data_IF_162730033729
#
_entry.id   IF_162730033729
#
_cell.length_a   1.000
_cell.length_b   1.000
_cell.length_c   1.000
_cell.angle_alpha   90.00
_cell.angle_beta   90.00
_cell.angle_gamma   90.00
#
_symmetry.space_group_name_H-M   'P 1'
#
loop_
_entity.id
_entity.type
_entity.pdbx_description
1 polymer ?
#
# COMPACT_ATOMS: atom_id res chain seq x y z
N UNK A 1 29.95 22.38 -18.61
CA UNK A 1 30.16 21.06 -17.58
C UNK A 1 28.96 20.43 -16.82
N UNK A 2 28.08 19.33 -16.75
CA UNK A 2 26.91 19.07 -16.46
C UNK A 2 27.02 17.80 -15.07
N UNK A 3 25.95 18.37 -14.00
CA UNK A 3 26.26 17.76 -12.40
C UNK A 3 24.93 17.15 -12.29
N UNK A 4 24.88 15.58 -12.14
CA UNK A 4 23.98 14.81 -12.09
C UNK A 4 23.83 14.52 -10.14
N UNK A 5 22.77 15.19 -9.57
CA UNK A 5 22.77 14.39 -8.63
C UNK A 5 21.97 13.64 -8.35
N UNK A 6 22.35 12.72 -7.52
CA UNK A 6 21.38 11.50 -7.25
C UNK A 6 21.62 10.42 -8.84
N UNK A 7 23.10 10.30 -9.21
CA UNK A 7 23.08 9.98 -10.52
C UNK A 7 23.03 8.70 -11.04
N UNK A 8 22.74 7.99 -9.59
CA UNK A 8 22.45 6.39 -10.17
C UNK A 8 21.12 6.08 -10.26
N UNK A 9 20.35 6.96 -10.73
CA UNK A 9 18.88 7.47 -11.26
C UNK A 9 18.72 7.56 -13.11
N UNK A 10 20.29 7.50 -13.21
CA UNK A 10 20.53 7.67 -14.64
C UNK A 10 20.38 5.87 -14.98
N UNK A 11 19.03 5.58 -14.82
CA UNK A 11 19.01 4.55 -15.40
C UNK A 11 17.43 4.09 -16.44
N UNK A 12 17.21 3.10 -17.15
CA UNK A 12 15.74 2.78 -17.71
C UNK A 12 15.20 4.35 -18.76
N UNK A 13 14.50 4.62 -18.39
CA UNK A 13 13.80 5.85 -18.59
C UNK A 13 13.93 7.07 -18.42
N UNK A 14 14.32 7.33 -17.41
CA UNK A 14 14.51 8.19 -16.53
C UNK A 14 14.75 9.58 -17.20
N UNK A 15 14.75 10.42 -17.02
CA UNK A 15 15.46 12.17 -17.46
C UNK A 15 16.38 12.15 -17.81
N UNK A 16 17.08 11.44 -16.84
CA UNK A 16 18.88 11.53 -16.48
C UNK A 16 18.84 10.50 -18.03
N UNK A 17 18.75 9.51 -17.91
CA UNK A 17 19.32 8.52 -19.02
C UNK A 17 18.79 9.20 -20.89
N UNK A 18 17.48 10.03 -20.87
CA UNK A 18 17.00 10.01 -21.92
C UNK A 18 17.83 11.15 -22.28
N UNK A 19 18.55 12.49 -21.56
CA UNK A 19 19.40 13.27 -21.49
C UNK A 19 20.85 13.01 -21.99
N UNK A 20 21.45 11.82 -21.54
CA UNK A 20 22.50 11.35 -21.74
C UNK A 20 22.52 10.08 -22.47
N UNK A 21 21.34 9.75 -22.81
CA UNK A 21 21.14 9.17 -24.40
C UNK A 21 21.71 10.33 -25.75
N UNK A 22 20.94 11.55 -25.08
CA UNK A 22 21.09 12.67 -26.19
C UNK A 22 22.79 13.14 -26.47
N UNK A 23 23.00 12.81 -25.57
CA UNK A 23 24.93 13.11 -25.02
C UNK A 23 25.68 12.03 -25.70
N UNK A 24 25.17 10.90 -25.29
CA UNK A 24 25.87 9.72 -26.56
C UNK A 24 25.58 9.98 -28.10
N UNK A 25 24.57 10.14 -28.49
CA UNK A 25 23.85 10.54 -29.99
C UNK A 25 25.05 11.50 -30.34
N UNK A 26 24.93 12.49 -29.51
CA UNK A 26 26.11 13.60 -30.07
C UNK A 26 27.24 13.51 -30.04
N UNK A 27 27.85 12.98 -29.24
CA UNK A 27 29.33 12.19 -29.00
C UNK A 27 29.82 11.14 -30.51
N UNK A 28 28.80 10.63 -30.51
CA UNK A 28 29.02 9.56 -32.03
C UNK A 28 28.55 10.12 -33.31
N UNK A 29 27.57 10.84 -33.58
CA UNK A 29 27.58 11.21 -34.84
C UNK A 29 28.35 12.11 -35.44
N UNK A 30 29.44 12.60 -35.04
CA UNK A 30 30.05 13.77 -35.75
C UNK A 30 29.10 15.10 -35.56
N UNK A 31 28.07 15.43 -35.28
CA UNK A 31 26.77 16.89 -35.40
C UNK A 31 28.11 18.00 -34.82
N UNK A 32 28.65 17.64 -33.90
CA UNK A 32 29.31 18.42 -33.08
C UNK A 32 30.29 19.34 -34.09
N UNK A 33 29.89 20.59 -34.14
CA UNK A 33 31.53 21.04 -35.12
C UNK A 33 32.98 21.11 -34.42
N UNK A 34 34.05 20.59 -35.26
CA UNK A 34 35.72 20.30 -34.93
C UNK A 34 35.73 21.50 -33.36
N UNK A 35 35.61 22.40 -33.60
CA UNK A 35 35.69 23.33 -32.34
C UNK A 35 35.08 22.93 -30.97
N UNK A 36 33.97 22.36 -30.93
CA UNK A 36 33.16 22.53 -29.67
C UNK A 36 33.46 20.60 -29.14
N UNK A 37 33.59 20.90 -27.30
CA UNK A 37 33.52 19.85 -27.04
C UNK A 37 32.34 19.76 -25.96
N UNK A 38 32.03 18.66 -26.43
CA UNK A 38 30.85 17.96 -24.83
C UNK A 38 31.36 18.40 -23.67
N UNK A 39 30.00 18.34 -22.60
CA UNK A 39 30.23 19.35 -21.76
C UNK A 39 30.83 17.69 -20.47
N UNK A 40 32.14 17.94 -20.05
CA UNK A 40 32.51 17.25 -18.50
C UNK A 40 30.87 16.78 -17.50
N UNK A 41 31.41 15.45 -17.39
CA UNK A 41 29.99 14.88 -16.83
C UNK A 41 30.27 15.00 -15.42
N UNK A 42 29.90 14.99 -14.26
CA UNK A 42 29.88 14.67 -12.60
C UNK A 42 29.03 13.98 -12.27
N UNK A 43 28.86 12.83 -11.82
CA UNK A 43 27.77 12.18 -11.34
C UNK A 43 27.96 12.18 -9.35
N UNK A 44 26.98 12.96 -8.65
CA UNK A 44 26.68 12.59 -7.21
C UNK A 44 26.17 11.65 -6.70
N UNK A 45 26.37 10.47 -6.12
CA UNK A 45 25.51 9.99 -5.56
C UNK A 45 26.35 8.86 -4.07
N UNK A 46 25.29 8.62 -2.60
CA UNK A 46 25.60 8.06 -1.74
C UNK A 46 25.65 6.33 -2.44
N UNK A 47 25.33 6.02 -3.04
CA UNK A 47 25.16 4.35 -3.54
C UNK A 47 25.00 4.43 -4.83
N UNK A 48 25.69 3.53 -5.81
CA UNK A 48 25.50 3.39 -6.58
C UNK A 48 24.07 2.24 -7.22
N UNK A 49 23.98 1.50 -6.43
CA UNK A 49 23.34 0.29 -6.30
C UNK A 49 23.84 -1.01 -6.66
N UNK A 50 22.96 -2.46 -6.93
CA UNK A 50 23.57 -3.17 -7.00
C UNK A 50 22.89 -3.95 -8.22
N UNK A 51 21.63 -3.47 -8.63
CA UNK A 51 20.25 -3.66 -9.79
C UNK A 51 19.57 -4.35 -8.58
N UNK A 52 18.54 -5.28 -9.73
CA UNK A 52 17.70 -6.01 -8.75
C UNK A 52 18.14 -7.42 -8.85
N UNK A 53 19.37 -7.96 -8.92
CA UNK A 53 19.97 -8.96 -9.22
C UNK A 53 21.08 -9.51 -8.33
N UNK A 54 21.25 -10.94 -7.57
CA UNK A 54 21.22 -11.50 -6.41
C UNK A 54 23.05 -11.62 -6.95
N UNK A 55 23.67 -11.83 -7.98
CA UNK A 55 25.25 -12.28 -7.47
C UNK A 55 26.35 -10.63 -8.31
N UNK A 56 27.37 -11.30 -7.35
CA UNK A 56 28.24 -10.23 -7.38
C UNK A 56 28.75 -10.25 -9.10
N UNK A 57 29.03 -10.73 -10.29
CA UNK A 57 28.96 -10.21 -11.30
C UNK A 57 27.62 -9.39 -11.91
N UNK A 58 26.67 -9.60 -11.24
CA UNK A 58 25.57 -9.11 -11.72
C UNK A 58 25.58 -7.13 -11.30
N UNK A 59 26.04 -7.36 -9.88
CA UNK A 59 26.10 -5.87 -9.23
C UNK A 59 27.30 -5.33 -9.84
N UNK A 60 28.49 -6.11 -10.28
CA UNK A 60 29.85 -4.82 -11.20
C UNK A 60 29.22 -5.03 -12.29
N UNK A 61 28.36 -5.88 -13.34
CA UNK A 61 27.88 -5.05 -14.82
C UNK A 61 26.69 -4.20 -14.37
N UNK A 62 25.88 -4.16 -13.07
CA UNK A 62 25.10 -2.78 -13.14
C UNK A 62 26.11 -1.51 -12.61
N UNK A 63 26.77 -1.44 -12.11
CA UNK A 63 27.77 -0.11 -11.74
C UNK A 63 28.14 0.17 -13.05
N UNK A 64 28.95 -0.77 -14.01
CA UNK A 64 29.56 -0.61 -15.12
C UNK A 64 28.75 -0.14 -16.38
N UNK A 65 27.10 -0.69 -16.10
CA UNK A 65 26.35 0.04 -17.18
C UNK A 65 25.49 1.65 -16.65
N UNK A 66 25.65 1.81 -15.21
CA UNK A 66 25.79 2.78 -14.94
C UNK A 66 26.95 4.17 -15.24
N UNK A 67 27.84 3.38 -14.97
CA UNK A 67 29.17 4.10 -15.70
C UNK A 67 29.55 4.80 -17.25
N UNK A 68 29.10 3.95 -18.02
CA UNK A 68 28.56 4.08 -18.97
C UNK A 68 27.70 4.47 -19.88
N UNK A 69 26.67 4.92 -18.75
CA UNK A 69 25.76 5.62 -19.05
C UNK A 69 26.03 7.18 -18.47
N UNK A 70 26.94 7.46 -17.71
CA UNK A 70 27.15 9.09 -17.55
C UNK A 70 28.50 9.47 -17.83
N UNK A 71 29.01 8.41 -18.88
CA UNK A 71 30.35 8.51 -19.42
C UNK A 71 31.49 8.70 -18.40
N UNK A 72 31.04 7.88 -17.30
CA UNK A 72 31.89 7.96 -16.31
C UNK A 72 33.34 7.34 -16.32
N UNK A 73 34.52 7.81 -16.21
CA UNK A 73 35.85 7.33 -16.61
C UNK A 73 36.72 7.19 -15.04
N UNK A 74 36.55 7.45 -13.63
CA UNK A 74 36.75 7.30 -12.26
C UNK A 74 35.61 7.25 -11.41
N UNK A 75 35.25 6.27 -10.78
CA UNK A 75 34.51 6.26 -9.33
C UNK A 75 35.56 7.12 -8.38
N UNK A 76 35.19 8.23 -7.77
CA UNK A 76 35.91 8.54 -6.48
C UNK A 76 34.77 8.27 -5.33
N UNK A 77 36.27 8.17 -4.83
CA UNK A 77 35.69 7.33 -3.02
C UNK A 77 36.33 8.16 -2.25
N UNK A 78 36.36 7.83 -0.86
CA UNK A 78 37.16 8.46 -0.03
C UNK A 78 38.28 7.53 0.21
N UNK A 79 39.36 7.27 0.17
CA UNK A 79 40.52 6.64 0.62
C UNK A 79 41.55 6.39 1.26
N UNK A 80 41.97 8.09 1.46
CA UNK A 80 42.84 8.71 2.47
C UNK A 80 42.20 9.08 3.56
N UNK A 81 41.65 9.46 3.40
CA UNK A 81 41.02 10.48 4.51
C UNK A 81 39.82 9.49 5.54
N UNK A 82 39.47 8.24 5.17
CA UNK A 82 38.57 7.12 6.05
C UNK A 82 38.20 7.80 7.20
N UNK A 83 39.52 7.98 8.28
CA UNK A 83 39.12 8.12 9.92
C UNK A 83 38.85 9.73 9.91
N UNK A 84 38.72 10.65 8.91
CA UNK A 84 38.42 11.56 8.94
C UNK A 84 36.81 11.88 8.66
N UNK A 85 36.32 10.88 7.42
CA UNK A 85 35.02 10.82 7.13
C UNK A 85 34.14 9.89 8.23
N UNK A 86 34.75 9.08 8.98
CA UNK A 86 34.20 8.51 10.11
C UNK A 86 33.67 9.63 11.22
N UNK A 87 34.62 10.28 11.33
CA UNK A 87 34.17 11.61 12.57
C UNK A 87 33.09 11.88 12.15
N UNK A 88 32.79 12.45 10.96
CA UNK A 88 31.52 13.07 10.53
C UNK A 88 30.72 12.40 10.22
N UNK A 89 30.50 11.01 9.63
CA UNK A 89 29.74 10.60 9.32
C UNK A 89 29.75 8.80 10.07
N UNK A 90 29.68 9.03 11.30
CA UNK A 90 29.84 7.53 11.97
C UNK A 90 28.94 6.26 11.67
N UNK A 91 29.46 5.30 11.64
CA UNK A 91 29.06 4.02 11.31
C UNK A 91 28.32 3.51 12.29
N UNK A 92 26.69 3.65 12.19
CA UNK A 92 25.67 3.22 12.79
C UNK A 92 25.24 1.84 12.15
N UNK A 93 25.54 0.59 13.50
CA UNK A 93 24.68 -0.38 13.17
C UNK A 93 23.75 -0.69 13.57
N UNK A 94 22.50 -0.96 12.70
CA UNK A 94 21.61 -2.02 13.26
C UNK A 94 21.25 -3.05 13.95
N UNK A 95 20.76 -2.83 15.18
CA UNK A 95 20.22 -4.02 16.18
C UNK A 95 18.92 -4.46 15.79
N UNK A 96 19.19 -6.16 15.22
CA UNK A 96 17.78 -6.75 14.62
C UNK A 96 17.53 -7.85 15.69
N UNK A 97 16.34 -6.96 16.19
CA UNK A 97 15.67 -8.22 17.47
C UNK A 97 14.46 -8.76 16.49
N UNK A 98 14.16 -10.33 16.19
CA UNK A 98 13.23 -11.12 16.51
C UNK A 98 12.06 -10.87 17.14
N UNK A 99 10.99 -10.03 17.26
CA UNK A 99 10.10 -10.25 18.51
C UNK A 99 9.02 -11.33 17.99
N UNK A 100 8.64 -12.11 19.04
CA UNK A 100 7.22 -12.77 18.61
C UNK A 100 6.18 -12.16 18.43
N UNK A 101 5.12 -12.58 17.84
CA UNK A 101 4.14 -11.67 16.83
C UNK A 101 2.51 -11.56 17.93
N UNK A 102 3.15 -12.15 19.47
CA UNK A 102 1.99 -12.15 20.37
C UNK A 102 2.10 -10.63 21.35
N UNK A 103 0.94 -9.71 20.61
CA UNK A 103 1.05 -8.83 21.00
C UNK A 103 0.34 -8.11 22.54
N UNK A 104 -0.64 -9.47 22.38
CA UNK A 104 -1.65 -9.85 23.95
C UNK A 104 -2.11 -11.22 24.03
N UNK A 105 -2.78 -11.44 24.91
CA UNK A 105 -3.35 -13.03 25.03
C UNK A 105 -5.06 -12.85 24.45
N UNK A 106 -5.20 -11.44 23.59
CA UNK A 106 -6.60 -11.25 23.42
C UNK A 106 -6.42 -11.41 21.82
N UNK A 107 -5.18 -10.91 21.24
CA UNK A 107 -4.92 -11.16 19.60
C UNK A 107 -6.03 -11.87 18.72
N UNK A 108 -6.50 -13.42 19.22
CA UNK A 108 -7.55 -14.17 18.34
C UNK A 108 -8.72 -13.41 18.85
N UNK A 109 -8.96 -13.30 19.98
CA UNK A 109 -10.66 -12.61 20.17
C UNK A 109 -11.12 -11.02 19.55
N UNK A 110 -9.97 -10.01 19.94
CA UNK A 110 -10.08 -8.88 18.89
C UNK A 110 -10.14 -9.09 17.28
N UNK A 111 -9.32 -9.75 16.76
CA UNK A 111 -9.21 -9.71 15.30
C UNK A 111 -10.27 -11.05 15.20
N UNK A 112 -10.93 -11.73 15.84
CA UNK A 112 -12.31 -12.90 15.20
C UNK A 112 -13.31 -11.71 15.16
N UNK A 113 -13.07 -11.08 16.45
CA UNK A 113 -14.72 -9.59 16.87
C UNK A 113 -14.60 -8.80 15.38
N UNK A 114 -13.74 -8.29 15.22
CA UNK A 114 -13.76 -7.18 14.15
C UNK A 114 -13.88 -7.90 12.61
N UNK A 115 -13.56 -8.65 12.15
CA UNK A 115 -13.22 -9.76 11.32
C UNK A 115 -15.01 -9.97 10.74
N UNK A 116 -15.75 -10.10 12.39
CA UNK A 116 -16.73 -10.88 12.26
C UNK A 116 -17.93 -9.65 11.73
N UNK A 117 -17.47 -8.25 12.39
CA UNK A 117 -17.91 -7.00 12.15
C UNK A 117 -17.46 -6.50 10.57
N UNK A 118 -16.62 -7.04 10.17
CA UNK A 118 -16.59 -6.29 8.78
C UNK A 118 -17.89 -6.74 7.87
N UNK A 119 -17.64 -8.11 7.96
CA UNK A 119 -18.28 -9.35 6.91
C UNK A 119 -19.75 -8.83 7.42
N UNK A 120 -20.68 -8.13 8.62
CA UNK A 120 -21.54 -7.93 8.97
C UNK A 120 -22.19 -6.26 8.24
N UNK A 121 -20.65 -5.91 8.02
CA UNK A 121 -21.24 -4.28 7.17
C UNK A 121 -20.98 -4.57 5.85
N UNK A 122 -20.21 -5.77 5.41
CA UNK A 122 -20.01 -5.93 3.82
C UNK A 122 -21.51 -6.60 3.35
N UNK A 123 -21.83 -7.38 4.10
CA UNK A 123 -23.37 -7.70 3.81
C UNK A 123 -24.77 -6.78 3.42
N UNK A 124 -23.95 -6.16 4.29
CA UNK A 124 -24.91 -4.68 4.31
C UNK A 124 -24.79 -3.83 3.02
N UNK A 125 -23.77 -3.91 2.53
CA UNK A 125 -23.48 -3.25 1.46
C UNK A 125 -23.84 -3.59 0.49
N UNK A 126 -23.61 -5.38 0.38
CA UNK A 126 -23.92 -6.02 -0.74
C UNK A 126 -25.68 -5.67 -1.23
N UNK A 127 -26.46 -5.79 -0.24
CA UNK A 127 -27.66 -5.29 -0.20
C UNK A 127 -28.14 -3.86 -1.13
N UNK A 128 -27.09 -2.60 -0.57
CA UNK A 128 -27.48 -1.58 -0.85
C UNK A 128 -27.35 -1.94 -2.84
N UNK A 129 -26.32 -2.18 -2.91
CA UNK A 129 -25.65 -2.23 -4.13
C UNK A 129 -26.40 -2.91 -5.03
N UNK A 130 -27.42 -4.51 -4.54
CA UNK A 130 -28.01 -5.48 -5.07
C UNK A 130 -29.45 -4.56 -5.57
N UNK A 131 -29.75 -3.58 -4.61
CA UNK A 131 -31.19 -3.22 -4.72
C UNK A 131 -31.45 -1.70 -4.93
N UNK A 132 -30.24 -0.81 -4.94
CA UNK A 132 -30.50 0.45 -5.21
C UNK A 132 -29.62 1.10 -6.08
N UNK A 133 -28.72 0.19 -6.90
CA UNK A 133 -27.40 0.53 -7.68
C UNK A 133 -28.23 0.40 -8.99
N UNK A 134 -27.86 1.66 -10.01
CA UNK A 134 -28.70 1.77 -11.28
C UNK A 134 -27.06 1.33 -11.78
N UNK A 135 -26.86 0.11 -12.68
CA UNK A 135 -25.96 -0.28 -13.41
C UNK A 135 -25.63 0.47 -14.67
N UNK A 136 -24.95 2.02 -14.22
CA UNK A 136 -25.31 2.93 -15.35
C UNK A 136 -23.51 3.46 -15.66
N UNK A 137 -23.45 3.10 -17.06
CA UNK A 137 -21.48 2.88 -17.35
C UNK A 137 -21.78 4.15 -17.76
N UNK A 138 -21.45 5.41 -17.21
CA UNK A 138 -21.41 6.71 -17.77
C UNK A 138 -19.77 7.03 -17.67
N UNK A 139 -18.92 6.64 -18.58
CA UNK A 139 -17.76 6.79 -18.91
C UNK A 139 -17.40 8.48 -18.89
N UNK A 140 -17.26 9.78 -18.02
CA UNK A 140 -16.69 10.99 -18.01
C UNK A 140 -15.47 10.81 -18.04
N UNK A 141 -15.13 11.83 -19.16
CA UNK A 141 -13.52 11.48 -19.61
C UNK A 141 -12.59 12.38 -18.76
N UNK A 142 -13.12 12.75 -17.25
CA UNK A 142 -12.23 13.09 -16.32
C UNK A 142 -11.26 11.66 -15.93
N UNK A 143 -11.75 10.83 -16.31
CA UNK A 143 -10.55 9.51 -16.06
C UNK A 143 -9.33 9.53 -16.55
N UNK A 144 -9.49 10.19 -18.30
CA UNK A 144 -8.26 10.56 -18.87
C UNK A 144 -7.43 11.20 -18.67
N UNK A 145 -7.59 12.25 -18.01
CA UNK A 145 -7.01 12.80 -17.20
C UNK A 145 -5.93 12.16 -15.85
N UNK A 146 -6.66 11.63 -15.04
CA UNK A 146 -6.27 11.43 -13.72
C UNK A 146 -5.39 9.48 -14.27
N UNK A 147 -5.52 8.91 -15.08
CA UNK A 147 -5.38 8.10 -15.95
C UNK A 147 -3.61 8.46 -16.23
N UNK A 148 -3.95 9.26 -16.67
CA UNK A 148 -2.72 10.22 -17.22
C UNK A 148 -1.25 10.57 -16.13
N UNK A 149 -1.92 11.13 -14.96
CA UNK A 149 -1.11 11.38 -13.44
C UNK A 149 -0.40 10.05 -12.75
N UNK A 150 -1.34 8.92 -12.82
CA UNK A 150 -1.07 7.98 -12.17
C UNK A 150 -0.37 6.97 -13.09
N UNK A 151 0.13 6.99 -14.57
CA UNK A 151 1.27 6.37 -14.99
C UNK A 151 2.78 6.62 -14.43
N UNK A 152 3.18 5.95 -13.60
CA UNK A 152 4.54 5.54 -13.52
C UNK A 152 4.72 4.71 -14.74
N UNK A 153 5.62 5.58 -15.59
CA UNK A 153 6.29 4.45 -17.20
C UNK A 153 6.39 2.94 -16.39
N UNK A 154 6.16 2.21 -17.08
CA UNK A 154 6.07 0.56 -17.13
C UNK A 154 7.70 0.72 -16.72
N UNK A 155 8.74 -0.53 -15.94
CA UNK A 155 9.88 -0.07 -15.85
C UNK A 155 9.41 -1.05 -14.08
N UNK A 156 9.38 -2.54 -14.13
CA UNK A 156 9.40 -3.20 -12.82
C UNK A 156 10.88 -2.55 -11.56
N UNK A 157 9.83 -2.07 -10.97
CA UNK A 157 11.10 -2.45 -9.78
C UNK A 157 10.13 -1.50 -8.41
N UNK A 158 9.07 -1.64 -8.10
CA UNK A 158 8.03 -1.39 -6.91
C UNK A 158 9.30 -0.96 -6.15
N UNK A 159 9.18 0.37 -5.35
CA UNK A 159 9.99 0.65 -3.97
C UNK A 159 9.00 0.15 -3.55
N UNK A 160 8.69 -0.78 -2.56
CA UNK A 160 8.47 -1.91 -1.18
C UNK A 160 8.20 -1.34 -0.46
N UNK A 161 7.20 -0.94 -0.21
CA UNK A 161 6.74 -0.81 1.39
C UNK A 161 6.90 -1.72 2.01
N UNK A 162 7.37 -1.85 3.16
CA UNK A 162 7.90 -2.91 4.09
C UNK A 162 6.76 -3.94 4.39
N UNK A 163 7.14 -4.65 3.65
CA UNK A 163 6.11 -6.29 3.42
C UNK A 163 6.71 -7.42 4.66
N UNK A 164 5.77 -7.24 5.53
CA UNK A 164 5.71 -8.69 6.56
C UNK A 164 4.89 -9.62 6.25
N UNK A 165 5.30 -10.82 5.10
CA UNK A 165 4.79 -12.02 4.80
C UNK A 165 4.73 -12.82 6.23
N UNK A 166 3.41 -13.02 6.53
CA UNK A 166 3.46 -14.09 7.37
C UNK A 166 4.03 -15.62 7.31
N UNK A 167 4.65 -15.96 7.75
CA UNK A 167 5.62 -17.07 7.21
C UNK A 167 5.10 -18.24 7.06
N UNK A 168 3.64 -18.51 7.66
CA UNK A 168 2.66 -19.49 7.22
C UNK A 168 1.16 -19.89 5.71
N UNK A 169 1.66 -18.92 5.09
CA UNK A 169 1.00 -18.74 3.83
C UNK A 169 1.76 -19.11 2.72
N UNK A 170 2.58 -19.76 2.29
CA UNK A 170 3.62 -20.14 1.34
C UNK A 170 2.86 -20.62 0.44
N UNK A 171 1.61 -20.81 0.17
CA UNK A 171 0.49 -21.69 -1.02
C UNK A 171 -0.84 -21.34 -1.04
N UNK A 172 -0.57 -20.28 -1.07
CA UNK A 172 -2.02 -19.50 -1.66
C UNK A 172 -1.77 -19.15 -2.96
N UNK A 173 -2.36 -19.50 -4.02
CA UNK A 173 -1.98 -18.46 -5.47
C UNK A 173 -2.30 -17.24 -5.05
N UNK A 174 -1.35 -16.67 -5.20
CA UNK A 174 -1.70 -14.74 -5.33
C UNK A 174 -1.85 -14.38 -6.64
N UNK A 175 -2.88 -14.19 -6.92
CA UNK A 175 -3.42 -13.53 -8.37
C UNK A 175 -2.69 -12.18 -8.15
N UNK A 176 -1.65 -11.98 -8.32
CA UNK A 176 -1.05 -11.62 -9.09
C UNK A 176 -1.00 -9.95 -8.89
N UNK A 177 -1.51 -8.91 -8.17
CA UNK A 177 -2.37 -7.33 -7.86
C UNK A 177 -2.38 -7.42 -6.84
N UNK A 178 -1.48 -6.88 -5.99
CA UNK A 178 -1.21 -6.23 -4.47
C UNK A 178 -2.51 -4.88 -4.66
N UNK A 179 -2.44 -4.06 -6.09
CA UNK A 179 -3.15 -3.16 -5.96
C UNK A 179 -4.09 -3.37 -7.38
N UNK A 180 -5.36 -3.25 -7.14
CA UNK A 180 -6.69 -3.51 -8.29
C UNK A 180 -7.56 -1.97 -8.25
N UNK A 181 -7.97 -1.47 -9.38
CA UNK A 181 -8.43 -0.92 -10.03
C UNK A 181 -9.95 -1.11 -10.20
N UNK A 182 -10.50 -0.68 -9.68
CA UNK A 182 -12.43 -0.78 -9.83
C UNK A 182 -13.15 0.03 -10.47
N UNK A 183 -13.71 -0.86 -11.64
CA UNK A 183 -14.76 0.12 -12.38
C UNK A 183 -16.00 -0.09 -12.33
N UNK A 184 -16.48 -1.21 -11.37
CA UNK A 184 -18.02 -1.69 -10.84
C UNK A 184 -17.81 -2.17 -9.82
N UNK A 185 -18.66 -2.23 -8.72
CA UNK A 185 -19.01 -2.96 -7.28
C UNK A 185 -19.03 -3.94 -7.66
N UNK A 186 -17.64 -4.71 -6.57
CA UNK A 186 -17.48 -6.11 -6.69
C UNK A 186 -17.18 -6.23 -4.80
N UNK A 187 -17.42 -7.81 -4.83
CA UNK A 187 -17.49 -8.04 -3.73
C UNK A 187 -16.05 -8.28 -2.76
N UNK A 188 -16.39 -7.57 -1.49
CA UNK A 188 -15.23 -8.07 -0.78
C UNK A 188 -14.24 -8.91 -0.66
N UNK A 189 -12.45 -8.79 -0.45
CA UNK A 189 -11.72 -9.79 -0.53
C UNK A 189 -12.13 -10.87 0.63
N UNK A 190 -11.43 -12.06 0.58
CA UNK A 190 -12.01 -12.85 1.56
C UNK A 190 -11.05 -12.51 3.07
N UNK A 191 -9.80 -12.59 2.78
CA UNK A 191 -9.11 -11.97 3.76
C UNK A 191 -8.73 -10.44 4.29
N UNK A 192 -9.44 -10.37 5.66
CA UNK A 192 -9.59 -9.08 5.84
C UNK A 192 -8.69 -8.21 6.75
N UNK A 193 -7.32 -9.00 6.37
CA UNK A 193 -6.14 -8.46 7.54
C UNK A 193 -5.34 -8.15 6.08
N UNK A 194 -5.77 -8.49 4.61
CA UNK A 194 -4.80 -8.12 3.84
C UNK A 194 -4.63 -6.49 3.07
N UNK A 195 -3.51 -6.46 2.84
CA UNK A 195 -3.68 -4.86 2.06
C UNK A 195 -4.63 -5.19 0.08
N UNK A 196 -5.05 -6.01 0.25
CA UNK A 196 -6.13 -6.19 -0.78
C UNK A 196 -7.48 -5.67 -0.80
N UNK A 197 -7.56 -5.81 0.72
CA UNK A 197 -8.44 -5.66 1.33
C UNK A 197 -9.23 -3.90 1.32
N UNK A 198 -7.92 -2.90 1.95
CA UNK A 198 -7.81 -1.89 2.54
C UNK A 198 -7.54 -0.84 1.02
N UNK A 199 -7.06 -1.60 -0.28
CA UNK A 199 -7.36 -1.54 -1.36
C UNK A 199 -8.65 -1.52 -1.61
N UNK A 200 -9.41 -2.89 -1.75
CA UNK A 200 -10.73 -2.31 -2.01
C UNK A 200 -11.79 -1.70 -1.32
N UNK A 201 -11.61 -1.44 0.18
CA UNK A 201 -12.40 -0.39 0.44
C UNK A 201 -11.88 1.24 -0.07
N UNK A 202 -10.45 1.19 -0.02
CA UNK A 202 -10.53 2.43 -0.07
C UNK A 202 -10.90 2.78 -2.18
N UNK A 203 -10.97 2.21 -3.08
CA UNK A 203 -11.22 2.04 -3.74
C UNK A 203 -12.96 2.64 -4.28
N UNK A 204 -13.45 1.80 -3.45
CA UNK A 204 -14.85 1.71 -3.45
C UNK A 204 -15.22 2.71 -2.48
N UNK A 205 -14.83 3.45 -1.41
CA UNK A 205 -15.34 4.68 -0.96
C UNK A 205 -14.67 5.88 -1.60
N UNK A 206 -13.40 5.91 -2.46
CA UNK A 206 -13.10 7.04 -2.99
C UNK A 206 -12.84 7.90 -4.40
N UNK A 207 -13.33 6.58 -5.07
CA UNK A 207 -13.32 6.39 -6.76
C UNK A 207 -14.98 5.91 -6.98
N UNK A 208 -15.06 4.55 -6.69
CA UNK A 208 -16.67 4.11 -6.83
C UNK A 208 -17.78 4.57 -6.41
N UNK A 209 -17.90 5.28 -5.30
CA UNK A 209 -18.77 5.49 -4.93
C UNK A 209 -19.19 7.25 -5.06
N UNK A 210 -18.11 7.95 -5.67
CA UNK A 210 -18.92 9.30 -6.27
C UNK A 210 -19.20 9.17 -7.98
N UNK A 211 -19.00 8.02 -8.35
CA UNK A 211 -19.09 7.21 -10.00
C UNK A 211 -20.52 6.83 -10.06
N UNK A 212 -21.05 6.43 -8.70
CA UNK A 212 -22.15 5.65 -8.93
C UNK A 212 -22.99 5.84 -8.64
N UNK A 213 -24.44 5.96 -9.05
CA UNK A 213 -25.54 6.74 -9.74
C UNK A 213 -26.38 5.77 -8.88
N UNK A 214 -27.03 6.16 -7.55
CA UNK A 214 -27.88 4.97 -6.84
C UNK A 214 -29.14 5.67 -7.17
N UNK A 215 -30.43 4.73 -6.59
CA UNK A 215 -32.04 5.43 -7.03
C UNK A 215 -32.49 5.86 -5.66
N UNK A 216 -31.72 5.90 -4.68
CA UNK A 216 -32.04 6.87 -3.47
C UNK A 216 -31.11 7.14 -2.45
N UNK A 217 -30.70 8.88 -2.35
CA UNK A 217 -29.44 9.32 -1.82
C UNK A 217 -29.67 8.58 -0.55
N UNK A 218 -30.75 8.17 0.27
CA UNK A 218 -30.45 7.73 1.51
C UNK A 218 -29.19 6.55 1.46
N UNK A 219 -29.94 5.77 0.65
CA UNK A 219 -28.91 4.50 0.20
C UNK A 219 -27.57 4.96 0.02
N UNK A 220 -27.32 5.50 -1.10
CA UNK A 220 -26.03 6.30 -1.09
C UNK A 220 -25.36 6.22 0.22
N UNK A 221 -25.97 7.36 0.91
CA UNK A 221 -25.19 7.70 2.22
C UNK A 221 -24.71 6.52 2.92
N UNK A 222 -25.92 5.92 3.30
CA UNK A 222 -25.92 4.45 3.91
C UNK A 222 -24.36 3.54 3.34
N UNK A 223 -24.21 3.66 2.40
CA UNK A 223 -23.30 2.84 1.45
C UNK A 223 -21.72 4.06 1.81
N UNK A 224 -21.63 4.95 1.60
CA UNK A 224 -20.85 5.88 2.09
C UNK A 224 -19.96 5.65 3.17
N UNK A 225 -21.59 5.80 4.23
CA UNK A 225 -20.89 5.71 5.90
C UNK A 225 -20.02 4.32 6.38
N UNK A 226 -20.97 3.23 5.57
CA UNK A 226 -20.79 1.63 6.05
C UNK A 226 -19.21 1.38 5.45
N UNK A 227 -18.80 2.15 4.58
CA UNK A 227 -17.56 1.91 3.82
C UNK A 227 -16.43 2.61 4.82
N UNK A 228 -16.60 3.58 5.15
CA UNK A 228 -15.78 4.22 5.99
C UNK A 228 -15.54 3.55 7.34
N UNK A 229 -16.79 3.02 8.17
CA UNK A 229 -16.58 2.18 8.94
C UNK A 229 -15.62 0.83 8.65
N UNK A 230 -15.95 0.63 7.55
CA UNK A 230 -15.11 -1.01 7.08
C UNK A 230 -13.68 -0.16 6.85
N UNK A 231 -13.14 1.24 6.11
CA UNK A 231 -11.81 1.95 6.53
C UNK A 231 -11.30 1.62 8.09
N UNK A 232 -12.33 2.02 8.89
CA UNK A 232 -11.54 2.32 10.14
C UNK A 232 -11.65 0.60 10.94
N UNK A 233 -12.50 0.05 10.59
CA UNK A 233 -12.10 -1.50 11.18
C UNK A 233 -10.89 -1.87 10.66
N UNK A 234 -9.93 -1.60 9.37
CA UNK A 234 -9.15 -1.98 8.76
C UNK A 234 -8.32 -1.62 9.90
N UNK A 235 -8.29 -0.55 9.85
CA UNK A 235 -7.30 0.52 10.43
C UNK A 235 -6.28 0.07 12.15
N UNK A 236 -7.94 -0.39 12.82
CA UNK A 236 -7.97 -0.81 13.88
C UNK A 236 -6.87 -1.96 13.82
N UNK A 237 -7.41 -3.38 12.87
CA UNK A 237 -6.27 -4.48 12.57
C UNK A 237 -5.22 -3.77 12.40
N UNK A 238 -4.61 -3.15 11.75
CA UNK A 238 -3.42 -2.56 11.63
C UNK A 238 -2.65 -2.01 12.34
N UNK A 239 -3.44 -1.24 13.42
CA UNK A 239 -2.52 -0.50 14.67
C UNK A 239 -2.25 -1.23 15.57
N UNK A 240 -3.50 -2.99 15.76
CA UNK A 240 -3.11 -3.64 16.21
C UNK A 240 -1.58 -4.65 15.56
N UNK A 241 -1.47 -4.19 14.83
CA UNK A 241 0.17 -5.03 14.32
C UNK A 241 1.41 -4.67 15.40
N UNK A 242 1.38 -3.49 15.48
CA UNK A 242 2.40 -2.61 16.47
C UNK A 242 1.99 -2.30 17.99
N UNK A 243 0.62 -2.46 18.22
CA UNK A 243 -0.29 -2.18 19.44
C UNK A 243 -0.64 -3.48 20.63
N UNK A 244 -1.45 -3.01 21.46
CA UNK A 244 -2.22 -3.91 22.00
C UNK A 244 -3.64 -3.84 21.41
N UNK A 245 -4.18 -4.72 21.78
CA UNK A 245 -6.17 -4.67 21.44
C UNK A 245 -6.66 -3.48 22.54
N UNK A 246 -6.05 -3.53 23.59
CA UNK A 246 -6.64 -2.55 24.11
C UNK A 246 -6.21 -0.82 23.29
N UNK A 247 -5.48 -0.26 22.81
CA UNK A 247 -4.93 0.61 22.33
C UNK A 247 -5.94 0.47 21.17
N UNK A 248 -5.99 -0.01 20.04
CA UNK A 248 -6.71 -0.96 18.80
C UNK A 248 -8.04 -0.79 18.71
N UNK A 249 -9.01 -0.98 19.90
CA UNK A 249 -10.07 -0.98 20.37
C UNK A 249 -10.68 0.71 20.63
N UNK A 250 -9.99 1.35 21.77
CA UNK A 250 -9.72 2.77 22.38
C UNK A 250 -9.48 3.44 20.60
N UNK A 251 -8.72 3.61 19.41
CA UNK A 251 -8.84 3.88 18.23
C UNK A 251 -9.85 4.11 17.44
N UNK A 252 -10.69 2.92 17.81
CA UNK A 252 -11.85 2.74 17.20
C UNK A 252 -13.19 2.89 17.74
N UNK A 253 -13.06 3.37 18.91
CA UNK A 253 -14.51 4.05 20.09
C UNK A 253 -13.86 5.34 19.32
N UNK A 254 -13.00 6.25 19.64
CA UNK A 254 -12.56 7.28 19.18
C UNK A 254 -13.31 7.62 17.90
N UNK A 255 -12.54 6.58 17.01
CA UNK A 255 -13.57 7.03 15.49
C UNK A 255 -14.73 6.85 15.26
N UNK A 256 -15.24 5.81 15.66
CA UNK A 256 -17.00 5.89 16.14
C UNK A 256 -17.43 7.39 16.51
N UNK A 257 -16.85 7.87 18.19
CA UNK A 257 -17.32 8.76 18.49
C UNK A 257 -17.36 10.20 18.03
N UNK A 258 -16.48 10.45 16.87
CA UNK A 258 -16.23 10.84 16.57
C UNK A 258 -17.38 11.52 15.14
N UNK A 259 -18.41 10.14 15.01
CA UNK A 259 -19.52 9.83 13.74
C UNK A 259 -20.65 9.96 14.54
N UNK A 260 -20.80 10.00 15.80
CA UNK A 260 -22.07 9.45 16.74
C UNK A 260 -23.51 10.19 16.22
N UNK A 261 -23.29 11.25 15.95
CA UNK A 261 -24.25 12.01 15.02
C UNK A 261 -24.84 12.05 13.47
N UNK A 262 -23.87 11.48 12.89
CA UNK A 262 -24.07 11.16 11.91
C UNK A 262 -24.31 9.81 11.31
N UNK A 263 -23.79 8.96 12.46
CA UNK A 263 -24.22 7.27 11.99
C UNK A 263 -25.83 6.95 11.67
N UNK A 264 -26.13 6.26 11.40
CA UNK A 264 -27.07 5.68 10.26
C UNK A 264 -27.53 4.29 11.84
N UNK A 265 -28.77 4.32 11.65
CA UNK A 265 -29.90 2.90 13.01
C UNK A 265 -28.96 2.31 12.67
N UNK A 266 -29.15 2.04 11.41
CA UNK A 266 -28.18 0.13 11.33
C UNK A 266 -26.81 0.30 11.60
N UNK A 267 -25.83 1.25 11.44
CA UNK A 267 -24.56 0.99 11.96
C UNK A 267 -24.48 1.24 13.63
N UNK A 268 -25.38 2.24 14.20
CA UNK A 268 -25.43 2.52 15.44
C UNK A 268 -25.83 1.07 16.34
N UNK A 269 -26.39 0.47 15.93
CA UNK A 269 -26.93 -0.86 16.57
C UNK A 269 -26.44 -1.82 15.92
N UNK A 270 -25.73 -2.07 15.30
CA UNK A 270 -24.64 -3.35 15.14
C UNK A 270 -23.65 -2.62 15.53
N UNK A 271 -23.03 -1.40 15.92
CA UNK A 271 -21.95 -1.27 17.10
C UNK A 271 -22.20 -1.14 18.15
N UNK A 272 -23.19 -1.01 18.69
CA UNK A 272 -23.71 -0.68 20.32
C UNK A 272 -23.76 -2.90 20.22
N UNK A 273 -24.30 -3.13 19.61
CA UNK A 273 -24.32 -4.93 19.64
C UNK A 273 -23.25 -5.26 20.36
N UNK A 274 -22.04 -4.53 19.79
CA UNK A 274 -20.56 -5.22 19.93
C UNK A 274 -19.94 -4.66 21.06
N UNK A 275 -20.25 -3.39 21.42
CA UNK A 275 -20.06 -2.89 23.19
C UNK A 275 -20.80 -3.77 23.86
N UNK A 276 -21.83 -3.92 24.00
CA UNK A 276 -22.50 -4.91 25.04
C UNK A 276 -22.26 -6.40 24.65
N UNK A 277 -21.78 -7.42 23.63
CA UNK A 277 -21.29 -8.29 23.84
C UNK A 277 -19.91 -8.95 23.97
N UNK A 278 -18.91 -7.48 24.29
CA UNK A 278 -17.56 -7.78 25.00
C UNK A 278 -17.92 -8.07 26.56
N UNK A 279 -18.74 -7.69 26.80
CA UNK A 279 -19.66 -7.76 28.78
C UNK A 279 -19.78 -9.16 29.18
N UNK A 280 -20.52 -9.80 27.85
CA UNK A 280 -21.19 -11.34 28.03
C UNK A 280 -20.36 -12.18 27.11
N UNK A 281 -18.95 -13.00 27.45
CA UNK A 281 -18.34 -14.01 27.07
C UNK A 281 -19.16 -15.43 27.44
N UNK A 282 -20.21 -15.37 28.06
CA UNK A 282 -20.71 -16.45 28.92
C UNK A 282 -22.07 -16.98 28.38
N UNK A 283 -22.81 -16.09 27.70
CA UNK A 283 -24.23 -16.16 26.76
C UNK A 283 -23.94 -16.77 25.41
N UNK A 284 -23.17 -16.90 24.52
CA UNK A 284 -23.34 -17.63 23.39
C UNK A 284 -22.95 -19.06 23.70
N UNK A 285 -22.06 -19.48 24.36
CA UNK A 285 -21.85 -21.09 24.67
C UNK A 285 -23.49 -21.33 25.01
N UNK A 286 -23.97 -21.03 25.99
CA UNK A 286 -25.52 -21.84 26.34
C UNK A 286 -26.36 -21.22 25.14
N UNK A 287 -26.39 -20.78 24.40
CA UNK A 287 -27.44 -20.59 23.22
C UNK A 287 -27.07 -21.76 21.96
N UNK A 288 -25.86 -21.75 21.72
CA UNK A 288 -25.24 -23.02 21.11
C UNK A 288 -25.54 -24.56 21.56
N UNK A 289 -25.89 -24.57 22.68
CA UNK A 289 -26.13 -25.96 23.98
C UNK A 289 -27.58 -25.73 23.79
N UNK A 290 -28.51 -25.15 23.61
CA UNK A 290 -29.80 -24.90 23.48
C UNK A 290 -30.27 -25.44 21.92
N UNK A 291 -29.61 -24.68 21.09
CA UNK A 291 -29.98 -25.47 19.55
C UNK A 291 -29.35 -27.03 19.15
N UNK A 292 -28.37 -27.90 20.12
CA UNK A 292 -28.00 -28.75 20.07
C UNK A 292 -29.25 -29.54 20.94
N UNK A 293 -29.91 -29.16 21.78
CA UNK A 293 -31.19 -30.09 22.16
C UNK A 293 -33.16 -29.96 21.56
N UNK A 294 -32.65 -30.02 20.40
CA UNK A 294 -33.93 -30.41 19.53
C UNK A 294 -33.42 -31.55 18.99
N UNK A 295 -34.57 -32.87 19.16
CA UNK A 295 -34.04 -33.85 18.13
C UNK A 295 -34.92 -33.92 16.85
N UNK A 296 -33.88 -34.27 16.07
CA UNK A 296 -34.68 -34.51 14.89
C UNK A 296 -35.78 -34.63 14.15
#
# INVERSE_FOLDING_TARGET
MMVFDECHNAVKNSPYSKLLRFYHRLSFSQRIPSKAALPQIIGLTASLGVGGKSTEKDAVAHVIRLCAMLNCKAISTVRKNVGELKKFSPEVFDEIHNCGGQNDSNRCLFLGTICELMKIFEAALDLIYRNFSTVSIHFNGFMLFWIKFQKPSLGNHAVKPAQRVSPDKANVADDGKLYRTYTKYEAAPEDKTSQSYLNWVSNHLRRLMPETVFSDESAKTQAIEILEILENLYRAIEMFEDFSSEESFKFLNEQMALKSDSLTSFSRDHWLSLNKGTCETTTKREQLEKLRRYPV
#
